data_IF_198138857059
#
_entry.id   IF_198138857059
#
_cell.length_a   1.000
_cell.length_b   1.000
_cell.length_c   1.000
_cell.angle_alpha   90.00
_cell.angle_beta   90.00
_cell.angle_gamma   90.00
#
_symmetry.space_group_name_H-M   'P 1'
#
loop_
_entity.id
_entity.type
_entity.pdbx_description
1 polymer ?
#
# COMPACT_ATOMS: atom_id res chain seq x y z
N UNK A 1 -37.92 -73.63 11.37
CA UNK A 1 -37.24 -72.24 10.65
C UNK A 1 -38.10 -70.78 10.64
N UNK A 2 -39.03 -70.68 10.77
CA UNK A 2 -39.23 -69.36 10.77
C UNK A 2 -38.70 -68.15 12.45
N UNK A 3 -38.70 -69.63 13.53
CA UNK A 3 -38.09 -69.03 14.77
C UNK A 3 -37.26 -68.42 15.06
N UNK A 4 -36.09 -69.49 13.94
CA UNK A 4 -34.56 -69.03 14.11
C UNK A 4 -34.18 -68.09 13.05
N UNK A 5 -34.89 -67.72 12.01
CA UNK A 5 -34.52 -66.37 11.06
C UNK A 5 -35.15 -65.19 11.88
N UNK A 6 -35.92 -64.96 12.94
CA UNK A 6 -36.71 -63.77 13.88
C UNK A 6 -35.11 -63.54 14.89
N UNK A 7 -34.86 -64.70 15.17
CA UNK A 7 -33.66 -64.46 16.16
C UNK A 7 -32.42 -64.49 15.35
N UNK A 8 -32.60 -64.54 14.39
CA UNK A 8 -31.12 -63.83 13.76
C UNK A 8 -31.09 -62.27 13.29
N UNK A 9 -32.20 -61.66 13.14
CA UNK A 9 -32.56 -60.55 12.39
C UNK A 9 -32.43 -59.59 13.51
N UNK A 10 -33.13 -60.45 15.06
CA UNK A 10 -32.85 -59.41 16.21
C UNK A 10 -31.89 -59.28 16.59
N UNK A 11 -30.94 -60.34 16.43
CA UNK A 11 -29.46 -60.03 16.87
C UNK A 11 -28.76 -59.45 15.71
N UNK A 12 -28.99 -59.28 14.61
CA UNK A 12 -28.08 -58.17 13.29
C UNK A 12 -28.78 -57.03 13.74
N UNK A 13 -29.86 -56.68 14.31
CA UNK A 13 -30.43 -55.48 14.36
C UNK A 13 -29.82 -55.17 15.45
N UNK A 14 -29.69 -55.45 16.50
CA UNK A 14 -29.11 -55.37 17.84
C UNK A 14 -27.52 -54.86 17.88
N UNK A 15 -26.83 -55.83 16.65
CA UNK A 15 -25.64 -55.52 16.24
C UNK A 15 -25.34 -54.11 15.70
N UNK A 16 -26.57 -53.49 14.59
CA UNK A 16 -26.38 -52.40 13.84
C UNK A 16 -26.77 -51.29 14.98
N UNK A 17 -27.80 -51.30 15.84
CA UNK A 17 -27.72 -50.00 16.97
C UNK A 17 -26.71 -49.98 17.51
N UNK A 18 -26.24 -50.88 17.88
CA UNK A 18 -24.69 -50.88 18.75
C UNK A 18 -23.55 -50.12 18.08
N UNK A 19 -23.23 -50.42 16.72
CA UNK A 19 -22.56 -49.93 15.81
C UNK A 19 -22.84 -48.43 15.80
N UNK A 20 -24.11 -48.40 15.22
CA UNK A 20 -24.64 -46.92 15.15
C UNK A 20 -24.61 -46.38 16.64
N UNK A 21 -24.74 -46.76 17.55
CA UNK A 21 -24.32 -45.98 18.90
C UNK A 21 -22.47 -45.27 19.30
N UNK A 22 -21.86 -46.49 18.87
CA UNK A 22 -20.28 -46.29 18.82
C UNK A 22 -19.99 -45.64 17.84
N UNK A 23 -20.42 -45.41 16.80
CA UNK A 23 -19.88 -44.62 16.11
C UNK A 23 -20.47 -42.99 15.84
N UNK A 24 -21.69 -43.17 16.50
CA UNK A 24 -22.05 -41.70 17.11
C UNK A 24 -21.54 -41.56 18.51
N UNK A 25 -21.36 -42.17 19.44
CA UNK A 25 -20.59 -41.63 20.79
C UNK A 25 -18.98 -41.79 20.36
N UNK A 26 -18.31 -42.35 19.02
CA UNK A 26 -16.80 -42.56 19.29
C UNK A 26 -16.42 -41.33 18.78
N UNK A 27 -17.39 -39.98 18.41
CA UNK A 27 -17.00 -38.77 18.05
C UNK A 27 -16.13 -37.65 18.86
N UNK A 28 -15.90 -38.31 20.53
CA UNK A 28 -15.01 -37.54 21.23
C UNK A 28 -13.83 -38.20 21.72
N UNK A 29 -12.61 -38.63 21.14
CA UNK A 29 -11.42 -38.29 21.76
C UNK A 29 -10.26 -38.99 20.38
N UNK A 30 -10.23 -37.39 19.74
CA UNK A 30 -9.18 -37.43 18.84
C UNK A 30 -8.22 -36.14 19.81
N UNK A 31 -7.58 -36.39 20.83
CA UNK A 31 -7.35 -35.65 21.61
C UNK A 31 -5.60 -34.66 20.58
N UNK A 32 -5.53 -33.71 19.58
CA UNK A 32 -4.65 -32.86 19.44
C UNK A 32 -4.86 -32.03 21.21
N UNK A 33 -3.57 -32.34 21.32
CA UNK A 33 -3.37 -31.55 22.22
C UNK A 33 -3.29 -29.68 21.42
N UNK A 34 -4.48 -28.97 21.10
CA UNK A 34 -4.40 -27.88 20.64
C UNK A 34 -4.27 -26.76 22.12
N UNK A 35 -3.02 -26.00 21.93
CA UNK A 35 -2.62 -25.18 22.97
C UNK A 35 -4.22 -23.91 23.15
N UNK A 36 -4.59 -23.97 24.49
CA UNK A 36 -5.83 -22.99 24.93
C UNK A 36 -5.53 -21.99 24.17
N UNK A 37 -6.23 -21.35 23.94
CA UNK A 37 -6.33 -20.02 23.22
C UNK A 37 -6.59 -19.54 21.79
N UNK A 38 -7.03 -20.56 20.49
CA UNK A 38 -6.90 -20.37 19.67
C UNK A 38 -8.45 -20.33 19.48
N UNK A 39 -9.46 -19.25 19.16
CA UNK A 39 -10.18 -18.87 18.38
C UNK A 39 -9.80 -19.59 16.81
N UNK A 40 -10.97 -20.32 16.64
CA UNK A 40 -10.89 -20.75 14.86
C UNK A 40 -10.83 -19.80 14.25
N UNK A 41 -9.66 -19.32 13.78
CA UNK A 41 -9.56 -18.20 12.65
C UNK A 41 -10.81 -18.61 11.23
N UNK A 42 -11.46 -17.34 11.38
CA UNK A 42 -12.08 -17.41 10.12
C UNK A 42 -12.44 -17.51 8.61
N UNK A 43 -10.94 -17.97 8.62
CA UNK A 43 -10.59 -18.22 6.66
C UNK A 43 -10.58 -16.91 6.51
N UNK A 44 -10.76 -16.45 5.38
CA UNK A 44 -9.81 -15.36 4.50
C UNK A 44 -10.86 -14.23 4.39
N UNK A 45 -10.42 -13.39 4.80
CA UNK A 45 -11.11 -12.18 4.22
C UNK A 45 -10.52 -11.19 3.30
N UNK A 46 -11.10 -10.01 2.83
CA UNK A 46 -10.32 -9.05 1.93
C UNK A 46 -10.10 -7.68 2.63
N UNK A 47 -8.85 -6.64 2.34
CA UNK A 47 -9.05 -5.54 1.95
C UNK A 47 -8.90 -4.82 0.46
N UNK A 48 -9.77 -3.80 0.34
CA UNK A 48 -9.85 -2.86 -0.76
C UNK A 48 -8.44 -1.84 -0.63
N UNK A 49 -7.34 -2.45 -0.92
CA UNK A 49 -5.77 -1.71 -1.06
C UNK A 49 -6.27 0.16 -1.35
N UNK A 50 -6.66 0.12 -2.69
CA UNK A 50 -7.13 1.23 -3.17
C UNK A 50 -7.89 2.37 -2.61
N UNK A 51 -9.09 1.67 -1.92
CA UNK A 51 -10.24 2.30 -1.02
C UNK A 51 -9.30 2.45 0.49
N UNK A 52 -8.61 1.97 0.77
CA UNK A 52 -7.62 2.48 2.28
C UNK A 52 -6.53 3.63 1.86
N UNK A 53 -6.22 3.40 0.89
CA UNK A 53 -4.77 4.06 0.60
C UNK A 53 -5.67 5.66 0.65
N UNK A 54 -6.27 5.75 -1.02
CA UNK A 54 -6.96 6.88 -0.78
C UNK A 54 -8.15 7.67 0.42
N UNK A 55 -7.81 7.09 1.47
CA UNK A 55 -9.32 7.53 2.71
C UNK A 55 -8.28 7.42 4.08
N UNK A 56 -6.75 6.98 4.10
CA UNK A 56 -6.02 6.54 4.93
C UNK A 56 -5.25 8.22 5.40
N UNK A 57 -5.43 8.77 6.43
CA UNK A 57 -4.78 9.92 6.89
C UNK A 57 -3.70 10.03 6.46
N UNK A 58 -2.61 9.21 7.00
CA UNK A 58 -1.24 9.43 6.26
C UNK A 58 -0.97 9.30 4.87
N UNK A 59 -1.79 9.00 4.04
CA UNK A 59 -1.89 9.74 2.78
C UNK A 59 -2.26 10.87 2.12
N UNK A 60 -2.78 12.24 2.75
CA UNK A 60 -3.00 13.19 2.84
C UNK A 60 -1.69 13.88 2.94
N UNK A 61 -1.72 13.44 4.56
CA UNK A 61 -0.34 14.50 5.01
C UNK A 61 1.10 13.88 4.10
N UNK A 62 1.35 12.89 3.86
CA UNK A 62 2.54 12.53 2.61
C UNK A 62 2.34 13.19 1.43
N UNK A 63 1.14 13.34 0.31
CA UNK A 63 0.44 14.09 -0.69
C UNK A 63 0.75 15.56 -0.58
N UNK A 64 0.37 15.86 1.08
CA UNK A 64 0.64 17.48 0.99
C UNK A 64 1.96 17.53 1.21
N UNK A 65 2.94 16.74 1.70
CA UNK A 65 4.50 17.32 1.76
C UNK A 65 4.92 16.96 0.51
N UNK A 66 4.58 16.07 -0.23
CA UNK A 66 5.14 16.06 -1.71
C UNK A 66 4.82 17.26 -2.56
N UNK A 67 3.59 17.71 -2.49
CA UNK A 67 2.76 18.98 -2.90
C UNK A 67 3.56 20.15 -2.46
N UNK A 68 4.22 19.88 -1.36
CA UNK A 68 5.07 21.10 -1.14
C UNK A 68 6.49 21.01 -1.86
N UNK A 69 7.19 19.72 -1.94
CA UNK A 69 8.15 19.68 -2.37
C UNK A 69 7.88 20.05 -4.15
N UNK A 70 7.13 19.46 -4.73
CA UNK A 70 6.68 20.25 -5.90
C UNK A 70 6.91 21.51 -6.33
N UNK A 71 6.03 22.45 -5.18
CA UNK A 71 6.08 23.91 -4.91
C UNK A 71 6.92 24.57 -4.56
N UNK A 72 8.32 23.95 -4.36
CA UNK A 72 9.47 24.23 -3.91
C UNK A 72 10.47 24.25 -5.26
N UNK A 73 10.21 22.97 -5.79
CA UNK A 73 11.03 22.76 -6.98
C UNK A 73 10.94 23.27 -8.57
N UNK A 74 9.43 23.63 -8.29
CA UNK A 74 8.97 24.74 -9.58
C UNK A 74 9.38 25.87 -9.89
N UNK A 75 9.34 26.59 -7.81
CA UNK A 75 10.08 27.75 -7.68
C UNK A 75 11.46 27.99 -7.60
N UNK A 76 12.15 27.22 -7.64
CA UNK A 76 13.64 27.16 -7.77
C UNK A 76 13.95 27.01 -9.54
N UNK A 77 13.55 26.39 -9.82
CA UNK A 77 13.19 26.43 -11.80
C UNK A 77 12.98 27.80 -12.10
N UNK A 78 11.72 28.19 -11.41
CA UNK A 78 11.28 29.62 -11.91
C UNK A 78 12.58 30.78 -11.89
N UNK A 79 12.96 30.87 -10.57
CA UNK A 79 14.12 31.44 -10.03
C UNK A 79 15.12 31.55 -10.68
N UNK A 80 15.88 30.68 -10.99
CA UNK A 80 17.23 30.18 -11.90
C UNK A 80 16.66 31.03 -13.57
N UNK A 81 15.55 30.09 -14.31
CA UNK A 81 14.79 30.26 -15.31
C UNK A 81 15.30 32.33 -15.12
N UNK A 82 14.60 32.65 -14.44
CA UNK A 82 14.34 34.11 -14.41
C UNK A 82 15.84 34.90 -14.81
N UNK A 83 16.87 34.08 -13.84
CA UNK A 83 17.92 34.74 -14.19
C UNK A 83 18.78 34.51 -15.04
N UNK A 84 18.38 33.25 -16.06
CA UNK A 84 19.05 33.18 -17.14
C UNK A 84 18.43 34.43 -18.05
N UNK A 85 16.77 34.45 -18.54
CA UNK A 85 16.85 35.23 -19.06
C UNK A 85 17.09 36.68 -19.01
N UNK A 86 17.11 37.11 -17.91
CA UNK A 86 17.53 38.37 -17.58
C UNK A 86 19.20 38.34 -17.93
N UNK A 87 20.15 37.68 -17.73
CA UNK A 87 21.40 37.79 -18.40
C UNK A 87 21.15 37.52 -19.45
N UNK A 88 21.00 36.55 -20.29
CA UNK A 88 20.83 36.56 -21.80
C UNK A 88 20.41 37.86 -22.69
N UNK A 89 19.20 38.70 -21.99
CA UNK A 89 18.93 39.45 -22.04
C UNK A 89 19.86 41.31 -22.13
N UNK A 90 20.41 41.04 -21.21
CA UNK A 90 22.20 41.53 -20.78
C UNK A 90 22.84 41.86 -21.47
N UNK A 91 23.32 40.69 -21.97
CA UNK A 91 23.91 40.24 -22.50
C UNK A 91 23.78 40.92 -24.31
N UNK A 92 22.39 40.31 -24.91
CA UNK A 92 22.06 40.91 -25.90
C UNK A 92 22.25 42.36 -26.43
N UNK A 93 21.52 43.29 -25.13
CA UNK A 93 21.32 44.97 -24.89
C UNK A 93 23.28 45.14 -25.37
N UNK A 94 24.04 44.33 -24.65
CA UNK A 94 25.68 44.79 -24.43
C UNK A 94 26.17 44.66 -25.62
N UNK A 95 26.09 43.43 -26.45
CA UNK A 95 26.14 43.62 -27.84
C UNK A 95 25.76 44.55 -29.24
N UNK A 96 24.31 44.93 -28.67
CA UNK A 96 23.92 45.18 -29.39
C UNK A 96 23.99 46.93 -29.73
N UNK A 97 24.79 47.28 -28.17
CA UNK A 97 24.96 48.58 -27.80
C UNK A 97 26.50 49.16 -28.85
N UNK A 98 27.61 48.08 -28.71
CA UNK A 98 28.68 47.45 -29.09
C UNK A 98 29.33 48.05 -27.38
N UNK A 99 29.01 47.18 -26.39
CA UNK A 99 29.40 48.30 -25.35
C UNK A 99 30.30 47.11 -24.53
N UNK A 100 30.24 45.42 -25.48
CA UNK A 100 30.81 44.36 -24.80
C UNK A 100 32.25 44.12 -25.71
N UNK A 101 33.38 43.42 -25.22
CA UNK A 101 34.48 43.11 -26.08
C UNK A 101 34.32 41.93 -26.21
N UNK A 102 35.12 41.36 -27.54
CA UNK A 102 34.89 40.13 -27.95
C UNK A 102 35.22 39.26 -26.66
N UNK A 103 36.42 39.22 -26.08
CA UNK A 103 36.72 38.50 -24.84
C UNK A 103 35.74 38.26 -23.95
N UNK A 104 35.41 39.13 -23.45
CA UNK A 104 33.72 39.51 -22.41
C UNK A 104 33.16 38.35 -23.48
N UNK A 105 32.35 38.86 -24.51
CA UNK A 105 31.64 38.43 -25.66
C UNK A 105 31.20 36.45 -25.40
N UNK A 106 32.45 36.17 -25.63
CA UNK A 106 32.82 35.15 -25.42
C UNK A 106 32.65 33.96 -24.43
N UNK A 107 33.30 35.10 -22.80
CA UNK A 107 33.04 34.54 -21.60
C UNK A 107 31.41 34.43 -21.68
N UNK A 108 31.08 35.28 -21.74
CA UNK A 108 29.11 35.55 -21.37
C UNK A 108 28.37 34.84 -22.45
N UNK A 109 28.84 33.95 -23.41
CA UNK A 109 28.14 33.36 -24.53
C UNK A 109 28.52 31.93 -23.50
N UNK A 110 29.57 31.80 -23.06
CA UNK A 110 29.95 30.15 -22.63
C UNK A 110 29.07 30.42 -21.21
N UNK A 111 29.07 31.19 -20.03
CA UNK A 111 28.26 30.77 -19.27
C UNK A 111 26.99 30.98 -19.25
N UNK A 112 26.58 31.53 -20.06
CA UNK A 112 24.79 31.32 -20.75
C UNK A 112 24.96 30.24 -21.09
N UNK A 113 25.81 29.42 -21.87
CA UNK A 113 25.49 27.77 -22.55
C UNK A 113 25.31 26.81 -21.13
N UNK A 114 26.37 27.47 -20.09
CA UNK A 114 26.39 27.10 -18.84
C UNK A 114 25.28 27.07 -18.25
N UNK A 115 25.00 28.04 -17.87
CA UNK A 115 23.34 28.15 -17.07
C UNK A 115 22.00 27.34 -17.91
N UNK A 116 22.25 27.69 -19.31
CA UNK A 116 21.22 26.42 -19.88
C UNK A 116 21.11 25.21 -19.35
N UNK A 117 22.58 24.73 -19.67
CA UNK A 117 22.64 23.27 -19.58
C UNK A 117 22.31 22.78 -17.82
N UNK A 118 22.75 23.59 -16.78
CA UNK A 118 21.83 23.82 -15.87
C UNK A 118 20.66 23.58 -15.44
N UNK A 119 20.05 24.48 -16.08
CA UNK A 119 18.48 24.59 -16.20
C UNK A 119 17.88 23.51 -16.74
N UNK A 120 18.82 22.62 -17.59
CA UNK A 120 17.96 21.44 -17.96
C UNK A 120 18.53 20.47 -17.34
N UNK A 121 19.24 20.28 -16.64
CA UNK A 121 19.77 19.57 -15.87
C UNK A 121 19.01 19.34 -14.28
N UNK A 122 18.64 20.15 -13.95
CA UNK A 122 17.83 20.73 -13.05
C UNK A 122 16.60 20.08 -13.00
N UNK A 123 15.66 20.71 -14.05
CA UNK A 123 14.46 20.33 -14.26
C UNK A 123 14.38 18.48 -14.18
N UNK A 124 15.21 18.31 -14.87
CA UNK A 124 15.15 15.99 -14.95
C UNK A 124 15.42 15.35 -13.82
N UNK A 125 16.61 16.42 -13.06
CA UNK A 125 16.44 15.98 -11.54
C UNK A 125 15.47 16.18 -11.10
N UNK A 126 15.35 17.31 -10.68
CA UNK A 126 13.57 17.62 -10.01
C UNK A 126 12.25 16.76 -10.09
N UNK A 127 12.23 15.99 -11.55
CA UNK A 127 11.36 15.39 -12.04
C UNK A 127 11.84 14.18 -11.76
N UNK A 128 12.55 13.64 -11.62
CA UNK A 128 13.32 12.35 -11.24
C UNK A 128 13.15 12.09 -9.74
N UNK A 129 13.12 13.24 -9.26
CA UNK A 129 13.18 13.11 -7.64
C UNK A 129 11.63 12.76 -7.24
N UNK A 130 11.02 13.80 -7.97
CA UNK A 130 9.41 13.79 -7.32
C UNK A 130 8.86 12.26 -8.09
N UNK A 131 9.16 12.17 -8.93
CA UNK A 131 8.53 10.44 -9.43
C UNK A 131 8.87 9.50 -8.65
N UNK A 132 10.46 9.53 -7.61
CA UNK A 132 11.17 8.51 -6.84
C UNK A 132 9.93 9.09 -5.53
N UNK A 133 9.68 9.96 -5.02
CA UNK A 133 9.09 10.39 -4.01
C UNK A 133 7.97 9.98 -3.73
N UNK A 134 7.20 9.77 -4.77
CA UNK A 134 5.84 9.23 -4.78
C UNK A 134 5.81 7.76 -5.20
N UNK A 135 6.57 7.35 -5.22
CA UNK A 135 6.70 5.81 -5.52
C UNK A 135 7.57 5.29 -4.27
N UNK A 136 8.37 5.95 -3.37
CA UNK A 136 8.48 5.75 -1.43
C UNK A 136 7.31 6.08 -1.21
N UNK A 137 6.74 7.02 -1.34
CA UNK A 137 5.72 7.26 -0.72
C UNK A 137 4.11 6.18 -0.65
N UNK A 138 4.01 5.81 -1.54
CA UNK A 138 2.89 4.73 -2.05
C UNK A 138 3.84 3.41 -1.13
N UNK A 139 5.24 3.41 -1.46
CA UNK A 139 5.57 1.94 -1.00
C UNK A 139 5.13 2.07 0.69
N UNK A 140 5.73 3.01 1.24
CA UNK A 140 5.93 3.71 2.49
C UNK A 140 4.08 2.99 3.02
N UNK A 141 3.86 3.13 2.70
CA UNK A 141 1.56 3.34 2.89
C UNK A 141 1.43 2.04 2.60
N UNK A 142 1.55 1.43 1.58
CA UNK A 142 1.25 -0.46 1.88
C UNK A 142 1.96 -1.38 2.82
N UNK A 143 3.13 -0.70 3.06
CA UNK A 143 4.11 -1.31 4.64
C UNK A 143 4.29 -1.17 5.55
N UNK A 144 3.31 0.49 6.15
CA UNK A 144 2.62 0.72 6.98
C UNK A 144 1.04 0.21 7.65
N UNK A 145 0.47 -0.30 6.33
CA UNK A 145 -0.50 -1.18 6.64
C UNK A 145 -0.44 -2.71 6.55
N UNK A 146 0.09 -3.19 5.88
CA UNK A 146 1.13 -4.58 6.09
C UNK A 146 1.43 -4.38 7.25
N UNK A 147 2.45 -3.90 8.50
CA UNK A 147 2.92 -4.12 9.30
C UNK A 147 1.84 -3.69 10.31
N UNK A 148 0.75 -3.21 10.22
CA UNK A 148 -0.20 -3.09 11.36
C UNK A 148 -1.05 -4.04 11.21
N UNK A 149 -1.08 -4.81 10.14
CA UNK A 149 -2.07 -5.83 10.25
C UNK A 149 -1.60 -7.44 10.60
N UNK A 150 0.08 -7.29 10.20
CA UNK A 150 0.64 -8.35 10.94
C UNK A 150 0.53 -7.87 12.22
N UNK A 151 0.68 -6.86 13.07
CA UNK A 151 0.93 -6.08 14.51
C UNK A 151 -0.30 -6.81 15.26
N UNK A 152 -1.60 -6.58 14.28
CA UNK A 152 -3.08 -6.77 15.03
C UNK A 152 -3.74 -8.42 14.48
N UNK A 153 -2.92 -8.77 13.92
CA UNK A 153 -3.37 -10.28 13.56
C UNK A 153 -4.68 -11.10 14.40
N UNK A 154 -4.15 -10.81 15.72
CA UNK A 154 -4.75 -11.68 16.69
C UNK A 154 -6.56 -10.95 16.83
N UNK A 155 -6.59 -9.52 16.72
CA UNK A 155 -7.83 -8.74 16.46
C UNK A 155 -8.82 -9.05 15.39
N UNK A 156 -8.00 -9.37 14.27
CA UNK A 156 -8.95 -9.54 12.99
C UNK A 156 -9.33 -11.20 12.94
N UNK A 157 -8.59 -11.93 13.34
CA UNK A 157 -8.94 -13.47 13.85
C UNK A 157 -8.98 -14.12 12.24
N UNK A 158 -8.27 -13.97 11.23
CA UNK A 158 -8.12 -14.23 9.67
C UNK A 158 -6.91 -15.32 9.23
N UNK A 159 -7.13 -16.59 8.94
CA UNK A 159 -5.70 -16.73 8.49
C UNK A 159 -4.96 -16.69 7.51
N UNK A 160 -5.94 -15.79 6.22
CA UNK A 160 -5.43 -14.85 5.49
C UNK A 160 -6.19 -13.46 5.38
N UNK A 161 -5.62 -11.99 5.16
CA UNK A 161 -5.95 -10.87 4.81
C UNK A 161 -5.76 -10.69 3.36
N UNK A 162 -6.25 -10.80 2.44
CA UNK A 162 -5.65 -10.66 1.39
C UNK A 162 -6.25 -9.00 0.46
N UNK A 163 -5.44 -8.63 -0.38
CA UNK A 163 -5.66 -6.86 -0.57
C UNK A 163 -6.16 -7.29 -1.79
N UNK A 164 -7.25 -6.12 -2.62
CA UNK A 164 -7.76 -6.22 -3.70
C UNK A 164 -7.62 -4.85 -3.63
N UNK A 165 -6.81 -5.03 -5.16
CA UNK A 165 -7.49 -3.50 -6.01
C UNK A 165 -7.06 -3.82 -7.13
N UNK A 166 -7.44 -2.56 -8.22
CA UNK A 166 -7.67 -3.09 -9.74
C UNK A 166 -6.38 -3.37 -10.51
N UNK A 167 -6.60 -4.43 -11.30
CA UNK A 167 -5.77 -5.70 -11.36
C UNK A 167 -4.57 -6.32 -10.68
N UNK A 168 -5.67 -6.95 -9.57
CA UNK A 168 -5.16 -7.86 -8.50
C UNK A 168 -5.60 -9.14 -8.85
N UNK A 169 -4.80 -10.14 -8.13
CA UNK A 169 -5.39 -11.47 -8.49
C UNK A 169 -6.66 -11.68 -7.96
N UNK A 170 -7.05 -11.10 -6.58
CA UNK A 170 -8.24 -10.44 -6.10
C UNK A 170 -9.50 -9.96 -7.26
N UNK A 171 -10.34 -10.53 -7.62
CA UNK A 171 -11.24 -10.50 -8.65
C UNK A 171 -12.21 -9.96 -8.02
N UNK A 172 -12.82 -11.30 -6.85
CA UNK A 172 -14.25 -10.93 -6.58
C UNK A 172 -14.35 -11.56 -5.27
N UNK A 173 -14.89 -11.03 -4.59
CA UNK A 173 -14.72 -11.30 -3.08
C UNK A 173 -16.06 -11.07 -2.51
N UNK A 174 -16.95 -12.02 -1.60
CA UNK A 174 -18.23 -11.49 -0.93
C UNK A 174 -17.99 -10.29 0.15
N UNK A 175 -19.22 -9.06 0.01
CA UNK A 175 -18.96 -8.22 0.98
C UNK A 175 -19.21 -8.80 2.64
N UNK A 176 -19.61 -9.50 2.86
CA UNK A 176 -19.52 -10.36 4.29
C UNK A 176 -17.64 -10.55 4.72
N UNK A 177 -17.01 -10.49 3.56
CA UNK A 177 -15.75 -11.02 3.81
C UNK A 177 -14.67 -9.56 3.64
N UNK A 178 -15.52 -8.27 3.70
CA UNK A 178 -14.64 -7.40 3.11
C UNK A 178 -14.61 -6.50 4.56
N UNK A 179 -13.30 -6.52 4.88
CA UNK A 179 -13.19 -5.87 6.85
C UNK A 179 -12.30 -4.47 6.09
N UNK A 180 -12.29 -3.66 5.04
CA UNK A 180 -11.88 -2.28 4.27
C UNK A 180 -12.15 -1.32 5.56
N UNK A 181 -13.42 -1.29 5.84
CA UNK A 181 -13.72 -0.20 6.48
C UNK A 181 -12.71 -0.51 8.04
N UNK A 182 -13.29 -1.46 8.78
CA UNK A 182 -12.69 -2.18 9.70
C UNK A 182 -10.81 -1.83 9.99
N UNK A 183 -10.48 -1.91 8.95
CA UNK A 183 -8.67 -1.86 8.86
C UNK A 183 -8.81 -0.54 8.90
N UNK A 184 -9.56 -0.23 7.57
CA UNK A 184 -9.01 2.01 7.64
C UNK A 184 -9.17 2.49 9.15
N UNK A 185 -10.41 2.58 9.49
CA UNK A 185 -11.06 3.03 10.80
C UNK A 185 -9.67 2.66 12.09
N UNK A 186 -9.32 1.57 11.99
CA UNK A 186 -8.20 1.55 12.86
C UNK A 186 -6.47 1.82 13.01
N UNK A 187 -6.39 1.83 11.34
CA UNK A 187 -5.28 2.27 11.18
C UNK A 187 -4.95 3.87 11.40
N UNK A 188 -6.40 5.01 10.76
CA UNK A 188 -6.15 6.14 11.16
C UNK A 188 -6.56 6.64 12.37
N UNK A 189 -7.14 5.47 13.50
CA UNK A 189 -6.90 5.48 14.99
C UNK A 189 -5.27 5.70 15.25
N UNK A 190 -4.81 4.85 14.79
CA UNK A 190 -3.35 4.19 15.18
C UNK A 190 -2.76 5.63 14.79
N UNK A 191 -2.67 5.70 13.59
CA UNK A 191 -1.56 7.04 13.54
C UNK A 191 -1.76 8.10 13.33
N UNK A 192 -3.21 8.70 13.99
CA UNK A 192 -3.45 10.01 14.63
C UNK A 192 -3.04 9.74 16.11
N UNK A 193 -2.92 8.69 16.76
CA UNK A 193 -2.21 8.56 18.23
C UNK A 193 -1.16 8.52 17.76
N UNK A 194 -0.01 8.04 16.95
CA UNK A 194 1.47 8.45 16.65
C UNK A 194 1.93 9.61 16.54
N UNK A 195 0.52 9.96 15.63
CA UNK A 195 1.04 12.29 15.24
C UNK A 195 1.72 13.12 16.12
N UNK A 196 0.79 12.60 17.48
CA UNK A 196 0.74 13.69 18.64
C UNK A 196 2.08 13.38 19.57
#
# INVERSE_FOLDING_TARGET
MKKLTIALFSVLFLAVVVLFYLNFSGNKKGGRNASKNSVPAQGIAFVNIDSVIYKFDMFFDRRADLMAKQKNAEAELNSKGSLYQKNANDYQNQVNKGLITRADATEREKALYQQQQELVTLRDKLQSNLMEEEQVMNRQIVEYITSFLEANKADYNYQYILGKSFGSVVLYGDGGLDITQTVLDALNKKYQAEKK
#
